data_IF_038939217637
#
_entry.id   IF_038939217637
#
_cell.length_a   1.000
_cell.length_b   1.000
_cell.length_c   1.000
_cell.angle_alpha   90.00
_cell.angle_beta   90.00
_cell.angle_gamma   90.00
#
_symmetry.space_group_name_H-M   'P 1'
#
loop_
_entity.id
_entity.type
_entity.pdbx_description
1 polymer ?
#
# COMPACT_ATOMS: atom_id res chain seq x y z
N UNK A 1 -26.84 -2.62 -16.31
CA UNK A 1 -25.65 -2.16 -17.25
C UNK A 1 -24.40 -2.13 -15.81
N UNK A 2 -23.29 -2.88 -15.63
CA UNK A 2 -22.26 -3.21 -14.13
C UNK A 2 -21.42 -1.63 -14.79
N UNK A 3 -21.00 -0.64 -13.37
CA UNK A 3 -20.42 0.56 -14.33
C UNK A 3 -18.84 0.06 -14.46
N UNK A 4 -18.43 -1.27 -14.03
CA UNK A 4 -17.31 -1.52 -14.39
C UNK A 4 -17.13 -2.13 -16.03
N UNK A 5 -18.14 -2.54 -16.23
CA UNK A 5 -18.36 -2.84 -17.81
C UNK A 5 -18.15 -1.71 -18.29
N UNK A 6 -18.70 0.01 -18.01
CA UNK A 6 -18.49 0.83 -19.12
C UNK A 6 -17.13 1.53 -18.85
N UNK A 7 -16.09 1.08 -17.97
CA UNK A 7 -15.03 2.03 -17.31
C UNK A 7 -13.79 0.66 -18.13
N UNK A 8 -14.41 -0.54 -18.45
CA UNK A 8 -13.48 -1.54 -18.98
C UNK A 8 -13.93 -1.59 -20.31
N UNK A 9 -14.89 -1.12 -20.73
CA UNK A 9 -15.25 -0.81 -22.26
C UNK A 9 -14.51 0.74 -22.60
N UNK A 10 -14.53 1.79 -22.17
CA UNK A 10 -13.99 2.80 -22.36
C UNK A 10 -12.37 3.27 -22.61
N UNK A 11 -11.58 2.13 -21.31
CA UNK A 11 -10.29 1.65 -21.68
C UNK A 11 -9.91 0.97 -22.86
N UNK A 12 -10.43 0.27 -23.31
CA UNK A 12 -10.39 -0.76 -24.02
C UNK A 12 -10.76 -0.24 -25.35
N UNK A 13 -11.46 0.18 -25.69
CA UNK A 13 -11.63 1.53 -26.67
C UNK A 13 -10.58 2.65 -27.34
N UNK A 14 -10.09 3.53 -25.83
CA UNK A 14 -9.03 4.41 -25.85
C UNK A 14 -7.48 3.39 -25.86
N UNK A 15 -7.34 2.64 -25.64
CA UNK A 15 -6.32 1.48 -25.76
C UNK A 15 -6.36 1.14 -27.46
N UNK A 16 -7.40 1.04 -27.88
CA UNK A 16 -6.95 1.02 -29.35
C UNK A 16 -6.64 1.93 -30.43
N UNK A 17 -7.87 2.91 -30.08
CA UNK A 17 -7.95 4.23 -30.74
C UNK A 17 -7.20 5.28 -30.68
N UNK A 18 -6.94 5.56 -29.30
CA UNK A 18 -5.76 6.72 -28.52
C UNK A 18 -6.91 7.78 -28.74
N UNK A 19 -7.95 7.53 -29.10
CA UNK A 19 -9.54 8.42 -29.00
C UNK A 19 -9.51 9.12 -27.42
N UNK A 20 -9.08 10.49 -27.42
CA UNK A 20 -9.16 11.63 -26.42
C UNK A 20 -10.84 11.70 -25.50
N UNK A 21 -11.71 11.61 -26.28
CA UNK A 21 -13.31 11.00 -26.12
C UNK A 21 -13.42 10.21 -25.06
N UNK A 22 -13.19 8.77 -25.89
CA UNK A 22 -13.30 7.32 -24.61
C UNK A 22 -12.33 7.91 -23.70
N UNK A 23 -11.09 8.05 -23.22
CA UNK A 23 -10.44 8.68 -22.07
C UNK A 23 -11.01 9.46 -21.71
N UNK A 24 -11.83 11.17 -21.85
CA UNK A 24 -12.47 11.64 -21.18
C UNK A 24 -13.51 11.00 -19.90
N UNK A 25 -14.49 10.32 -20.89
CA UNK A 25 -15.26 9.51 -20.01
C UNK A 25 -14.63 8.37 -18.90
N UNK A 26 -13.79 7.88 -19.66
CA UNK A 26 -13.11 6.89 -18.33
C UNK A 26 -13.04 7.45 -17.19
N UNK A 27 -12.03 8.72 -17.25
CA UNK A 27 -11.73 10.02 -16.50
C UNK A 27 -12.74 10.35 -15.84
N UNK A 28 -13.92 10.72 -16.17
CA UNK A 28 -14.98 11.08 -15.59
C UNK A 28 -15.92 10.12 -14.80
N UNK A 29 -16.10 8.28 -15.62
CA UNK A 29 -16.62 7.30 -14.08
C UNK A 29 -15.37 6.94 -13.53
N UNK A 30 -13.91 7.39 -13.38
CA UNK A 30 -13.01 7.25 -12.38
C UNK A 30 -12.86 8.38 -10.84
N UNK A 31 -13.51 9.60 -12.09
CA UNK A 31 -13.24 10.64 -10.75
C UNK A 31 -13.83 10.37 -9.18
N UNK A 32 -14.88 10.10 -9.09
CA UNK A 32 -15.45 9.54 -7.89
C UNK A 32 -14.54 9.11 -6.89
N UNK A 33 -14.17 7.83 -7.79
CA UNK A 33 -12.79 7.38 -6.73
C UNK A 33 -11.78 7.43 -6.55
N UNK A 34 -10.90 8.35 -7.53
CA UNK A 34 -9.95 9.29 -7.91
C UNK A 34 -9.87 10.16 -6.32
N UNK A 35 -11.03 10.84 -6.05
CA UNK A 35 -11.09 11.98 -5.19
C UNK A 35 -11.33 11.33 -4.11
N UNK A 36 -12.47 10.12 -3.90
CA UNK A 36 -12.49 9.43 -2.37
C UNK A 36 -10.47 8.84 -2.20
N UNK A 37 -10.12 7.95 -2.65
CA UNK A 37 -8.89 7.88 -2.50
C UNK A 37 -7.50 8.91 -2.21
N UNK A 38 -7.93 9.88 -2.93
CA UNK A 38 -6.94 11.25 -2.63
C UNK A 38 -7.20 11.75 -1.17
N UNK A 39 -8.46 12.02 -1.06
CA UNK A 39 -8.64 12.54 0.38
C UNK A 39 -8.39 11.34 1.04
N UNK A 40 -8.71 10.02 1.10
CA UNK A 40 -8.05 9.34 2.12
C UNK A 40 -6.59 9.03 2.77
N UNK A 41 -5.83 9.74 1.46
CA UNK A 41 -4.37 9.53 1.81
C UNK A 41 -3.73 11.19 1.94
N UNK A 42 -5.22 12.09 1.92
CA UNK A 42 -3.74 13.68 2.18
C UNK A 42 -3.63 13.54 3.66
N UNK A 43 -2.33 14.56 3.25
CA UNK A 43 -1.59 14.61 4.94
C UNK A 43 -0.99 16.00 4.82
N UNK A 44 -0.53 16.07 6.13
CA UNK A 44 -0.22 17.62 5.95
C UNK A 44 1.61 17.99 5.41
N UNK A 45 2.20 16.87 4.77
CA UNK A 45 2.86 17.06 3.81
C UNK A 45 2.67 16.82 2.38
N UNK A 46 1.77 16.00 2.05
CA UNK A 46 1.27 16.01 0.67
C UNK A 46 -0.24 16.04 0.39
N UNK A 47 -0.48 17.21 -0.35
CA UNK A 47 -1.80 17.97 -0.57
C UNK A 47 -2.58 17.03 -1.19
N UNK A 48 -3.79 17.41 -1.05
CA UNK A 48 -5.08 16.73 -2.09
C UNK A 48 -4.51 16.40 -3.55
N UNK A 49 -3.94 18.16 -3.95
CA UNK A 49 -4.49 18.07 -5.45
C UNK A 49 -3.03 17.67 -6.36
N UNK A 50 -1.92 17.04 -5.05
CA UNK A 50 -0.78 16.25 -5.66
C UNK A 50 -0.53 15.47 -5.91
N UNK A 51 -1.75 14.37 -4.95
CA UNK A 51 -1.96 13.06 -4.83
C UNK A 51 -2.83 13.05 -6.04
N UNK A 52 -4.25 14.06 -5.77
CA UNK A 52 -5.44 13.67 -7.07
C UNK A 52 -4.71 13.90 -8.65
N UNK A 53 -3.64 14.68 -8.76
CA UNK A 53 -2.91 14.58 -10.21
C UNK A 53 -1.89 13.43 -10.36
N UNK A 54 -1.16 13.26 -9.68
CA UNK A 54 -0.78 11.32 -9.95
C UNK A 54 -1.35 10.55 -10.14
N UNK A 55 -2.97 10.56 -9.25
CA UNK A 55 -3.77 9.31 -9.83
C UNK A 55 -4.65 9.05 -10.91
N UNK A 56 -4.97 10.61 -11.36
CA UNK A 56 -5.16 11.21 -13.14
C UNK A 56 -4.30 10.27 -13.35
N UNK A 57 -2.95 10.73 -13.72
CA UNK A 57 -2.05 10.11 -14.75
C UNK A 57 -1.91 8.85 -14.38
N UNK A 58 -2.34 8.29 -13.30
CA UNK A 58 -2.13 7.09 -13.37
C UNK A 58 -3.14 6.12 -14.06
N UNK A 59 -4.49 6.47 -13.97
CA UNK A 59 -5.70 6.28 -15.11
C UNK A 59 -5.21 6.15 -16.65
N UNK A 60 -4.12 7.09 -16.90
CA UNK A 60 -4.03 7.53 -18.20
C UNK A 60 -3.29 6.24 -18.73
N UNK A 61 -1.90 6.09 -17.79
CA UNK A 61 -0.61 5.22 -17.65
C UNK A 61 -1.23 3.65 -18.05
N UNK A 62 -2.97 3.31 -16.65
CA UNK A 62 -3.25 2.22 -17.12
C UNK A 62 -4.02 2.38 -17.91
N UNK A 63 -4.50 2.94 -19.31
CA UNK A 63 -5.66 2.74 -20.24
C UNK A 63 -4.58 2.93 -21.41
N UNK A 64 -3.25 3.28 -21.78
CA UNK A 64 -2.29 3.01 -23.20
C UNK A 64 -2.85 1.89 -23.84
N UNK A 65 -1.85 0.63 -22.84
CA UNK A 65 -1.73 -0.67 -23.19
C UNK A 65 -3.23 -1.32 -22.75
N UNK A 66 -4.04 -1.40 -22.58
CA UNK A 66 -5.24 -2.33 -21.78
C UNK A 66 -5.96 -3.06 -23.04
N UNK A 67 -5.58 -4.29 -22.14
CA UNK A 67 -6.08 -5.58 -23.05
C UNK A 67 -7.35 -5.95 -23.15
N UNK A 68 -7.96 -5.45 -21.58
CA UNK A 68 -9.34 -6.05 -21.26
C UNK A 68 -8.88 -7.72 -20.46
N UNK A 69 -7.66 -8.21 -20.32
CA UNK A 69 -7.35 -9.60 -19.59
C UNK A 69 -8.15 -9.40 -18.14
N UNK A 70 -7.55 -8.36 -17.14
CA UNK A 70 -7.54 -7.99 -16.13
C UNK A 70 -8.90 -6.50 -15.87
N UNK A 71 -9.25 -6.79 -15.13
CA UNK A 71 -10.04 -5.73 -14.82
C UNK A 71 -9.80 -3.99 -15.00
N UNK A 72 -9.94 -3.44 -15.65
CA UNK A 72 -9.11 -1.74 -15.85
C UNK A 72 -8.89 -1.15 -14.21
N UNK A 73 -9.95 -1.15 -13.54
CA UNK A 73 -9.72 -1.23 -12.08
C UNK A 73 -8.21 -1.59 -11.43
N UNK A 74 -8.19 -3.00 -11.21
CA UNK A 74 -7.00 -3.69 -10.77
C UNK A 74 -6.07 -2.87 -11.13
N UNK A 75 -5.77 -3.15 -12.76
CA UNK A 75 -4.84 -2.23 -13.33
C UNK A 75 -4.11 -1.33 -12.58
N UNK A 76 -5.06 -0.30 -13.12
CA UNK A 76 -5.23 1.25 -12.37
C UNK A 76 -4.22 1.35 -11.21
N UNK A 77 -5.17 0.36 -9.83
CA UNK A 77 -4.62 0.51 -8.39
C UNK A 77 -2.95 0.57 -8.41
N UNK A 78 -2.57 -1.11 -9.34
CA UNK A 78 -1.67 -1.37 -9.78
C UNK A 78 -0.42 -0.03 -9.48
N UNK A 79 -0.99 0.44 -10.76
CA UNK A 79 -0.23 1.96 -11.08
C UNK A 79 0.25 3.23 -10.04
N UNK A 80 -0.99 3.02 -9.62
CA UNK A 80 -1.72 4.61 -8.77
C UNK A 80 -1.11 4.34 -7.21
N UNK A 81 -0.64 3.08 -6.70
CA UNK A 81 0.14 2.46 -5.55
C UNK A 81 1.79 2.74 -6.16
N UNK A 82 1.77 2.38 -7.07
CA UNK A 82 3.60 2.86 -7.87
C UNK A 82 3.77 4.16 -7.04
N UNK A 83 3.32 4.73 -8.17
CA UNK A 83 3.15 6.69 -8.53
C UNK A 83 2.81 7.33 -6.93
N UNK A 84 2.26 6.94 -6.27
CA UNK A 84 2.18 7.28 -4.78
C UNK A 84 3.34 7.21 -4.12
N UNK A 85 3.66 5.99 -4.00
CA UNK A 85 4.95 5.36 -3.12
C UNK A 85 6.12 6.91 -4.21
N UNK A 86 6.05 6.83 -5.14
CA UNK A 86 7.40 7.63 -5.67
C UNK A 86 6.99 9.46 -5.61
N UNK A 87 5.83 9.71 -5.45
CA UNK A 87 5.40 11.00 -4.93
C UNK A 87 6.21 11.27 -3.10
N UNK A 88 5.82 9.90 -2.68
CA UNK A 88 6.18 9.87 -0.97
C UNK A 88 7.37 10.13 -0.77
N UNK A 89 8.05 9.29 -1.56
CA UNK A 89 9.88 9.07 -1.90
C UNK A 89 10.08 10.97 -1.99
N UNK A 90 9.62 11.53 -2.86
CA UNK A 90 9.84 12.61 -3.05
C UNK A 90 10.09 13.68 -2.07
N UNK A 91 8.52 13.74 -1.19
CA UNK A 91 8.63 14.62 -0.55
C UNK A 91 9.22 14.29 0.88
N UNK A 92 9.17 13.22 0.91
CA UNK A 92 10.47 12.83 2.23
C UNK A 92 12.67 12.85 1.75
N UNK A 93 12.38 13.06 0.30
CA UNK A 93 13.82 13.72 -0.13
C UNK A 93 14.15 14.75 -0.14
N UNK A 94 13.09 15.97 -0.09
CA UNK A 94 13.05 17.38 -0.06
C UNK A 94 13.24 17.90 1.20
N UNK A 95 12.43 17.10 1.95
CA UNK A 95 12.91 17.44 3.73
C UNK A 95 14.24 16.61 4.36
N UNK A 96 14.66 15.69 3.61
CA UNK A 96 16.27 15.24 3.96
C UNK A 96 17.11 16.63 3.46
N UNK A 97 16.81 17.43 2.20
CA UNK A 97 17.54 18.23 2.12
C UNK A 97 17.57 19.97 2.88
N UNK A 98 16.45 19.29 2.64
CA UNK A 98 15.44 20.46 3.87
C UNK A 98 15.88 20.98 5.36
N UNK A 99 16.06 20.05 5.73
CA UNK A 99 16.83 19.57 7.49
C UNK A 99 18.22 19.56 7.77
N UNK A 100 18.75 19.89 5.88
CA UNK A 100 20.45 20.36 6.34
C UNK A 100 20.49 21.73 6.17
N UNK A 101 19.23 22.85 6.16
CA UNK A 101 19.41 24.16 5.68
C UNK A 101 18.24 24.47 7.49
N UNK A 102 17.78 23.87 7.79
CA UNK A 102 17.37 24.85 9.18
C UNK A 102 17.39 23.94 10.60
N UNK A 103 17.65 25.14 11.13
CA UNK A 103 18.32 25.15 12.85
C UNK A 103 16.90 25.03 13.78
N UNK A 104 16.67 24.50 14.65
CA UNK A 104 15.94 24.49 15.96
C UNK A 104 14.22 24.06 15.89
N UNK A 105 13.88 23.14 16.86
CA UNK A 105 12.70 23.22 17.36
C UNK A 105 11.42 23.00 16.19
N UNK A 106 11.11 21.67 16.68
CA UNK A 106 9.75 20.79 16.47
C UNK A 106 9.91 19.67 16.49
N UNK A 107 9.15 19.28 17.76
CA UNK A 107 8.68 18.25 18.59
C UNK A 107 8.55 17.00 17.63
N UNK A 108 9.19 15.95 17.92
CA UNK A 108 9.06 14.70 17.15
C UNK A 108 8.03 13.91 17.65
N UNK A 109 6.89 14.15 17.03
CA UNK A 109 5.75 13.10 17.27
C UNK A 109 6.04 12.01 15.85
N UNK A 110 6.11 10.74 16.44
CA UNK A 110 6.78 10.35 15.99
C UNK A 110 5.79 9.39 14.85
N UNK A 111 5.08 10.00 13.84
CA UNK A 111 4.18 9.22 13.16
C UNK A 111 4.73 7.99 12.03
N UNK A 112 4.23 6.99 12.63
CA UNK A 112 4.58 5.91 11.99
C UNK A 112 3.70 5.55 10.66
N UNK A 113 4.96 5.85 9.25
CA UNK A 113 4.66 5.91 8.04
C UNK A 113 4.13 4.34 7.59
N UNK A 114 4.37 3.25 8.44
CA UNK A 114 3.63 2.48 7.67
C UNK A 114 1.91 2.28 7.58
N UNK A 115 1.46 3.38 8.65
CA UNK A 115 -0.14 3.18 9.10
C UNK A 115 -0.53 3.67 7.27
N UNK A 116 0.14 4.40 6.93
CA UNK A 116 -0.58 4.98 5.53
C UNK A 116 -0.42 4.10 3.87
N UNK A 117 0.29 2.98 3.80
CA UNK A 117 0.53 2.27 2.86
C UNK A 117 -0.60 0.85 3.31
N UNK A 118 -1.40 0.76 4.33
CA UNK A 118 -2.23 -0.19 4.84
C UNK A 118 -3.91 -0.14 4.22
N UNK A 119 -3.78 -0.36 3.40
CA UNK A 119 -4.84 -0.70 2.21
C UNK A 119 -5.44 -1.87 2.77
N UNK A 120 -6.44 -2.67 2.99
CA UNK A 120 -6.73 -4.01 2.85
C UNK A 120 -7.52 -4.31 1.22
N UNK A 121 -6.98 -4.74 0.67
CA UNK A 121 -7.39 -5.66 -0.47
C UNK A 121 -7.55 -6.88 -0.37
N UNK A 122 -9.11 -7.30 -1.03
CA UNK A 122 -9.64 -8.50 -1.45
C UNK A 122 -10.83 -8.45 -2.34
N UNK A 123 -10.26 -9.27 -3.79
CA UNK A 123 -11.31 -9.81 -4.07
C UNK A 123 -11.06 -10.98 -4.27
N UNK A 124 -12.39 -11.58 -3.89
CA UNK A 124 -12.33 -12.72 -3.13
C UNK A 124 -11.30 -14.17 -3.96
N UNK A 125 -11.09 -14.07 -4.83
CA UNK A 125 -10.66 -15.02 -5.80
C UNK A 125 -9.30 -14.95 -5.47
N UNK A 126 -8.01 -13.69 -5.53
CA UNK A 126 -7.10 -13.51 -5.48
C UNK A 126 -6.75 -13.59 -3.80
N UNK A 127 -7.59 -13.36 -3.11
CA UNK A 127 -7.72 -13.20 -2.08
C UNK A 127 -7.18 -14.93 -1.53
N UNK A 128 -8.10 -16.07 -1.64
CA UNK A 128 -7.64 -17.66 -1.64
C UNK A 128 -6.22 -17.90 -2.27
N UNK A 129 -5.99 -17.37 -3.11
CA UNK A 129 -4.44 -18.39 -3.74
C UNK A 129 -3.57 -17.48 -2.96
N UNK A 130 -3.92 -15.84 -3.18
CA UNK A 130 -2.66 -15.08 -1.93
C UNK A 130 -2.21 -15.67 -0.85
N UNK A 131 -3.76 -16.04 0.08
CA UNK A 131 -3.59 -16.23 1.39
C UNK A 131 -2.78 -17.81 1.44
N UNK A 132 -3.19 -18.76 0.38
CA UNK A 132 -2.39 -19.63 0.82
C UNK A 132 -1.24 -19.71 0.72
N UNK A 133 -0.36 -19.27 0.08
CA UNK A 133 0.49 -19.21 -0.57
C UNK A 133 1.93 -18.18 0.60
N UNK A 134 0.79 -16.85 1.13
CA UNK A 134 0.95 -16.30 2.49
C UNK A 134 0.89 -17.16 3.60
N UNK A 135 -0.13 -17.88 3.94
CA UNK A 135 0.10 -18.91 5.29
C UNK A 135 1.12 -19.74 4.86
N UNK A 136 1.60 -20.54 4.15
CA UNK A 136 2.53 -21.16 3.59
C UNK A 136 3.62 -21.09 4.35
N UNK A 137 4.18 -19.39 3.83
CA UNK A 137 5.36 -18.49 4.21
C UNK A 137 5.36 -18.57 5.04
N UNK A 138 4.34 -17.74 6.02
CA UNK A 138 3.94 -17.99 7.36
C UNK A 138 4.24 -18.69 8.48
N UNK A 139 4.02 -20.26 8.11
CA UNK A 139 3.97 -21.03 8.70
C UNK A 139 5.34 -21.61 8.65
N UNK A 140 5.70 -21.67 7.04
CA UNK A 140 7.35 -21.97 7.01
C UNK A 140 8.00 -21.28 8.14
N UNK A 141 8.03 -20.21 8.38
CA UNK A 141 8.75 -18.99 8.94
C UNK A 141 8.52 -19.64 10.45
N UNK A 142 7.42 -19.75 10.68
CA UNK A 142 7.09 -20.27 12.56
C UNK A 142 7.82 -21.71 12.86
N UNK A 143 8.29 -22.36 11.78
CA UNK A 143 8.61 -23.81 12.26
C UNK A 143 10.40 -23.66 12.47
N UNK A 144 10.74 -22.61 12.08
CA UNK A 144 12.19 -22.12 12.32
C UNK A 144 12.58 -21.51 13.25
N UNK A 145 11.51 -20.48 13.32
CA UNK A 145 11.53 -19.41 14.58
C UNK A 145 10.14 -19.04 15.20
N UNK A 146 10.01 -20.23 16.24
CA UNK A 146 8.90 -20.08 16.75
C UNK A 146 7.74 -18.85 17.34
N UNK A 147 9.05 -17.98 18.21
CA UNK A 147 8.31 -17.18 19.39
C UNK A 147 8.19 -16.08 18.54
N UNK A 148 9.12 -15.82 16.80
CA UNK A 148 9.41 -14.66 16.15
C UNK A 148 8.09 -14.73 14.81
N UNK A 149 7.70 -16.22 14.22
CA UNK A 149 6.67 -15.99 13.59
C UNK A 149 5.29 -16.15 14.25
N UNK A 150 5.38 -16.25 15.72
CA UNK A 150 3.91 -15.92 16.48
C UNK A 150 3.88 -14.33 15.94
N UNK A 151 4.98 -13.75 16.17
CA UNK A 151 4.80 -12.17 16.19
C UNK A 151 4.68 -12.01 14.75
N UNK A 152 4.94 -12.27 14.13
CA UNK A 152 4.96 -11.88 11.94
C UNK A 152 3.13 -12.69 11.86
N UNK A 153 2.73 -13.63 12.47
CA UNK A 153 1.22 -13.74 12.37
C UNK A 153 0.33 -13.03 12.71
N UNK A 154 0.38 -12.83 14.19
CA UNK A 154 -0.23 -11.35 14.65
C UNK A 154 0.10 -10.18 14.18
N UNK A 155 0.97 -9.73 13.59
CA UNK A 155 1.12 -8.50 12.44
C UNK A 155 0.41 -8.76 11.52
N UNK A 156 0.20 -9.75 10.56
CA UNK A 156 -0.34 -10.29 9.41
C UNK A 156 -1.98 -10.14 10.04
N UNK A 157 -2.58 -10.56 11.29
CA UNK A 157 -3.45 -10.62 11.61
C UNK A 157 -4.32 -9.02 12.06
N UNK A 158 -3.39 -8.36 11.91
CA UNK A 158 -3.68 -6.61 12.34
C UNK A 158 -3.60 -6.58 13.55
N UNK A 159 -3.27 -7.17 14.38
CA UNK A 159 -3.02 -6.96 16.19
C UNK A 159 -2.15 -5.94 16.40
N UNK A 160 -2.61 -5.16 17.21
CA UNK A 160 -1.83 -3.90 17.82
C UNK A 160 -0.45 -4.23 18.71
N UNK A 161 0.29 -3.46 18.25
CA UNK A 161 1.60 -3.25 19.42
C UNK A 161 1.24 -4.01 20.84
N UNK A 162 0.23 -3.31 21.01
CA UNK A 162 -0.08 -3.86 22.96
C UNK A 162 -0.57 -5.60 22.62
N UNK A 163 -1.41 -5.84 21.77
CA UNK A 163 -2.17 -6.97 22.12
C UNK A 163 -1.10 -8.11 22.17
N UNK A 164 -0.15 -7.50 21.06
CA UNK A 164 1.58 -8.52 20.50
C UNK A 164 2.44 -8.39 21.75
N UNK A 165 2.81 -7.54 22.75
CA UNK A 165 3.24 -7.29 24.16
C UNK A 165 2.67 -7.89 24.74
N UNK A 166 1.24 -8.71 25.26
CA UNK A 166 0.56 -9.31 26.06
C UNK A 166 0.80 -10.70 25.62
N UNK A 167 0.51 -10.77 24.85
CA UNK A 167 0.55 -12.50 23.92
C UNK A 167 1.53 -12.83 23.75
N UNK A 168 2.82 -12.40 23.33
CA UNK A 168 3.99 -13.12 22.91
C UNK A 168 4.90 -12.28 24.21
N UNK A 169 4.70 -11.77 24.92
CA UNK A 169 6.00 -10.69 25.92
C UNK A 169 5.27 -10.92 27.19
N UNK A 170 3.97 -11.42 27.35
CA UNK A 170 3.29 -11.61 29.07
C UNK A 170 3.35 -10.00 29.49
N UNK A 171 3.44 -9.07 28.41
CA UNK A 171 3.82 -7.71 29.06
C UNK A 171 2.76 -6.41 29.44
N UNK A 172 1.92 -6.00 30.20
CA UNK A 172 1.23 -4.99 30.22
C UNK A 172 1.25 -3.88 29.33
N UNK A 173 2.48 -3.55 28.64
CA UNK A 173 2.79 -2.62 28.33
C UNK A 173 3.90 -2.50 26.64
N UNK A 174 3.63 -2.15 25.78
CA UNK A 174 4.59 -2.02 24.49
C UNK A 174 5.43 -0.97 24.96
N UNK A 175 7.03 -2.20 25.69
CA UNK A 175 7.40 -1.81 26.14
C UNK A 175 9.18 -1.80 24.93
N UNK A 176 10.04 -1.44 25.74
CA UNK A 176 11.79 -1.42 25.06
C UNK A 176 12.39 -3.04 24.70
N UNK A 177 11.73 -3.78 25.50
CA UNK A 177 12.05 -5.27 25.42
C UNK A 177 11.21 -5.91 23.69
N UNK A 178 9.76 -5.48 23.86
CA UNK A 178 8.50 -6.41 23.31
C UNK A 178 9.02 -5.46 22.13
N UNK A 179 9.56 -3.85 21.90
CA UNK A 179 9.44 -3.40 20.66
C UNK A 179 11.01 -3.94 19.50
N UNK A 180 11.88 -4.17 20.56
CA UNK A 180 13.08 -4.69 19.93
C UNK A 180 12.99 -6.25 19.47
N UNK A 181 11.91 -6.85 20.13
CA UNK A 181 11.41 -8.19 19.93
C UNK A 181 11.02 -8.53 18.46
N UNK A 182 10.26 -7.13 18.22
CA UNK A 182 9.18 -7.08 17.11
C UNK A 182 9.98 -6.77 16.25
N UNK A 183 10.92 -5.94 16.15
CA UNK A 183 12.15 -5.48 15.23
C UNK A 183 12.64 -6.78 14.64
N UNK A 184 13.33 -7.49 15.43
CA UNK A 184 14.43 -8.92 15.29
C UNK A 184 13.30 -9.95 14.48
N UNK A 185 12.12 -9.96 14.72
CA UNK A 185 11.37 -10.71 14.14
C UNK A 185 11.13 -10.14 12.61
N UNK A 186 10.84 -8.76 12.43
CA UNK A 186 10.76 -8.45 11.06
C UNK A 186 11.93 -8.44 10.51
N UNK A 187 13.60 -8.30 10.97
CA UNK A 187 14.68 -8.60 10.29
C UNK A 187 14.61 -10.21 9.68
N UNK A 188 14.52 -11.01 10.51
CA UNK A 188 14.81 -12.41 10.31
C UNK A 188 13.39 -12.69 9.40
N UNK A 189 12.38 -12.18 9.31
CA UNK A 189 11.39 -12.50 8.22
C UNK A 189 11.87 -12.11 6.90
N UNK A 190 12.47 -10.82 7.11
CA UNK A 190 13.16 -10.29 5.87
C UNK A 190 14.28 -11.09 5.01
N UNK A 191 15.13 -12.03 6.31
CA UNK A 191 16.61 -12.55 5.63
C UNK A 191 15.54 -14.02 5.17
N UNK A 192 14.80 -14.52 5.69
CA UNK A 192 13.84 -15.43 5.29
C UNK A 192 13.10 -15.51 3.91
N UNK A 193 12.72 -14.30 3.88
CA UNK A 193 11.99 -13.86 2.39
C UNK A 193 13.04 -13.86 1.37
N UNK A 194 13.98 -13.61 2.18
CA UNK A 194 15.05 -13.16 0.95
C UNK A 194 16.07 -14.66 0.49
N UNK A 195 15.86 -15.55 1.28
CA UNK A 195 15.74 -16.93 0.96
C UNK A 195 15.30 -18.26 0.15
N UNK A 196 14.10 -17.44 0.39
CA UNK A 196 12.86 -18.44 0.00
C UNK A 196 12.64 -18.10 -1.64
N UNK A 197 13.27 -16.84 -2.09
CA UNK A 197 12.79 -16.12 -3.22
C UNK A 197 14.29 -16.72 -3.97
#
# INVERSE_FOLDING_TARGET
>A
MNDQNKIDGFALEFAKTGDGHSFTELLRLMDPILKYEARKRENHRIRYQDIYSVFQEAVWKAAIDFDGRTSFVQRYRVIMLREFIDLCRYHRAIKRVSDTLQTTDFDENTLDWNSICKDDVSTVEQTVVGNAQKKELLDGFARTNEQQGKIIKLLDFGCTFQEIASVVFGASEYDARSRKGVQRAKEKFKEYLDSVA
#
